data_IF_845697712658
#
_entry.id   IF_845697712658
#
_cell.length_a   1.000
_cell.length_b   1.000
_cell.length_c   1.000
_cell.angle_alpha   90.00
_cell.angle_beta   90.00
_cell.angle_gamma   90.00
#
_symmetry.space_group_name_H-M   'P 1'
#
loop_
_entity.id
_entity.type
_entity.pdbx_description
1 polymer ?
#
# COMPACT_ATOMS: atom_id res chain seq x y z
N UNK A 1 9.44 17.20 5.32
CA UNK A 1 9.47 15.84 5.01
C UNK A 1 10.50 15.93 6.51
N UNK A 2 9.75 14.57 7.08
CA UNK A 2 10.79 14.50 8.73
C UNK A 2 12.11 13.64 8.65
N UNK A 3 12.67 13.69 9.50
CA UNK A 3 14.36 12.93 9.37
C UNK A 3 14.43 11.35 9.63
N UNK A 4 13.05 11.23 10.30
CA UNK A 4 12.64 9.29 9.68
C UNK A 4 12.22 9.20 8.69
N UNK A 5 11.56 9.93 7.66
CA UNK A 5 10.80 9.54 6.09
C UNK A 5 12.01 9.47 5.69
N UNK A 6 12.83 10.46 5.72
CA UNK A 6 13.86 10.77 4.63
C UNK A 6 15.23 9.26 5.17
N UNK A 7 14.50 9.18 6.04
CA UNK A 7 16.05 7.51 6.15
C UNK A 7 15.15 6.71 5.70
N UNK A 8 13.92 6.66 5.75
CA UNK A 8 12.97 5.21 5.22
C UNK A 8 13.23 5.15 3.79
N UNK A 9 13.03 6.20 3.56
CA UNK A 9 13.17 6.37 1.82
C UNK A 9 14.75 6.25 0.96
N UNK A 10 15.97 7.02 2.41
CA UNK A 10 16.89 6.42 1.92
C UNK A 10 17.20 4.56 1.34
N UNK A 11 16.69 3.84 2.70
CA UNK A 11 17.13 2.78 2.68
C UNK A 11 16.38 1.92 1.60
N UNK A 12 15.32 2.78 1.38
CA UNK A 12 14.33 2.16 0.13
C UNK A 12 14.67 2.20 -1.30
N UNK A 13 15.37 2.69 -1.59
CA UNK A 13 16.22 3.21 -2.66
C UNK A 13 17.55 1.86 -2.41
N UNK A 14 17.91 1.73 -1.56
CA UNK A 14 18.75 0.62 -1.61
C UNK A 14 18.00 -0.66 -1.35
N UNK A 15 16.87 -0.88 -0.35
CA UNK A 15 16.41 -2.37 -0.78
C UNK A 15 15.91 -2.18 -2.33
N UNK A 16 15.05 -1.40 -3.24
CA UNK A 16 14.76 -1.61 -4.59
C UNK A 16 15.93 -1.75 -5.41
N UNK A 17 17.28 -1.10 -5.49
CA UNK A 17 18.37 -1.71 -6.13
C UNK A 17 19.18 -3.05 -5.90
N UNK A 18 18.93 -3.45 -4.68
CA UNK A 18 19.57 -4.90 -3.85
C UNK A 18 18.11 -5.76 -4.91
N UNK A 19 16.95 -5.54 -4.44
CA UNK A 19 15.87 -6.60 -5.15
C UNK A 19 16.08 -6.89 -7.09
N UNK A 20 16.06 -6.04 -7.34
CA UNK A 20 16.29 -5.47 -8.97
C UNK A 20 17.89 -6.55 -8.96
N UNK A 21 18.72 -6.31 -8.75
CA UNK A 21 19.72 -7.44 -9.14
C UNK A 21 19.39 -9.02 -8.79
N UNK A 22 18.58 -9.45 -7.68
CA UNK A 22 17.72 -10.33 -7.66
C UNK A 22 16.62 -11.06 -8.94
N UNK A 23 15.67 -9.93 -9.39
CA UNK A 23 14.41 -10.07 -9.73
C UNK A 23 14.22 -9.08 -10.95
N UNK A 24 14.23 -9.76 -12.31
CA UNK A 24 13.75 -8.46 -13.13
C UNK A 24 12.97 -7.79 -13.47
N UNK A 25 12.55 -6.64 -13.79
CA UNK A 25 11.21 -5.54 -13.67
C UNK A 25 10.65 -6.52 -14.80
N UNK A 26 11.15 -6.92 -15.84
CA UNK A 26 10.58 -7.67 -17.17
C UNK A 26 9.60 -8.82 -16.32
N UNK A 27 10.11 -9.84 -15.67
CA UNK A 27 9.49 -11.01 -14.91
C UNK A 27 8.79 -10.38 -14.18
N UNK A 28 8.90 -9.73 -13.10
CA UNK A 28 7.60 -8.90 -12.63
C UNK A 28 6.67 -8.13 -13.06
N UNK A 29 6.96 -7.90 -13.85
CA UNK A 29 5.85 -7.07 -14.83
C UNK A 29 5.03 -7.96 -15.88
N UNK A 30 5.44 -8.95 -16.33
CA UNK A 30 4.95 -10.57 -16.98
C UNK A 30 3.84 -11.20 -15.58
N UNK A 31 4.25 -10.61 -14.30
CA UNK A 31 3.29 -11.54 -13.30
C UNK A 31 2.45 -11.09 -12.86
N UNK A 32 2.92 -9.60 -12.46
CA UNK A 32 1.49 -8.45 -12.48
C UNK A 32 0.55 -8.47 -13.86
N UNK A 33 0.78 -8.28 -14.86
CA UNK A 33 0.30 -8.15 -16.33
C UNK A 33 -1.06 -9.62 -16.33
N UNK A 34 -0.20 -10.92 -15.43
CA UNK A 34 -1.12 -11.95 -15.48
C UNK A 34 -2.12 -12.17 -14.63
N UNK A 35 -1.80 -11.51 -13.30
CA UNK A 35 -2.93 -10.83 -12.37
C UNK A 35 -4.00 -10.20 -12.75
N UNK A 36 -3.81 -9.40 -13.74
CA UNK A 36 -4.61 -8.21 -14.00
C UNK A 36 -6.00 -8.54 -14.01
N UNK A 37 -6.88 -8.19 -13.48
CA UNK A 37 -8.29 -8.85 -13.28
C UNK A 37 -8.60 -9.72 -12.23
N UNK A 38 -7.92 -10.04 -11.22
CA UNK A 38 -7.72 -10.84 -9.79
C UNK A 38 -8.23 -9.01 -9.14
N UNK A 39 -7.91 -8.37 -9.22
CA UNK A 39 -8.24 -7.24 -8.24
C UNK A 39 -9.62 -7.01 -7.82
N UNK A 40 -9.89 -7.16 -6.63
CA UNK A 40 -11.43 -6.80 -5.69
C UNK A 40 -11.96 -5.76 -6.40
N UNK A 41 -11.07 -4.51 -6.01
CA UNK A 41 -11.39 -3.30 -6.38
C UNK A 41 -11.41 -2.86 -5.03
N UNK A 42 -10.25 -1.91 -4.35
CA UNK A 42 -10.53 -1.41 -3.05
C UNK A 42 -10.96 -0.22 -3.14
N UNK A 43 -10.91 0.93 -4.11
CA UNK A 43 -11.74 2.02 -3.92
C UNK A 43 -13.64 1.81 -4.18
N UNK A 44 -13.65 0.66 -4.96
CA UNK A 44 -15.46 -0.06 -4.90
C UNK A 44 -15.95 -0.16 -4.00
N UNK A 45 -14.66 -1.23 -2.59
CA UNK A 45 -15.00 -1.66 -1.93
C UNK A 45 -15.51 -0.71 -0.32
N UNK A 46 -14.76 0.56 -0.33
CA UNK A 46 -15.12 1.16 -0.10
C UNK A 46 -16.15 2.52 0.21
N UNK A 47 -16.67 1.97 -0.94
CA UNK A 47 -17.64 3.36 -2.01
C UNK A 47 -18.87 2.05 -1.55
N UNK A 48 -18.77 1.07 -1.74
CA UNK A 48 -19.95 -0.05 -1.31
C UNK A 48 -20.26 -0.05 0.17
N UNK A 49 -19.19 0.07 0.93
CA UNK A 49 -19.45 0.48 2.60
C UNK A 49 -20.05 1.49 2.90
N UNK A 50 -19.74 2.78 2.03
CA UNK A 50 -20.45 4.24 2.29
C UNK A 50 -21.87 3.86 1.87
N UNK A 51 -22.30 3.39 0.81
CA UNK A 51 -24.01 3.12 -0.13
C UNK A 51 -24.72 2.60 0.77
N UNK A 52 -23.98 1.28 1.33
CA UNK A 52 -24.45 0.53 2.66
C UNK A 52 -24.91 1.43 4.14
N UNK A 53 -24.30 2.16 4.03
CA UNK A 53 -24.82 3.01 5.03
C UNK A 53 -23.79 2.93 6.36
N UNK A 54 -22.79 2.80 6.34
CA UNK A 54 -21.72 1.93 7.29
C UNK A 54 -20.33 2.76 6.55
N UNK A 55 -19.39 3.10 7.81
CA UNK A 55 -18.06 3.24 8.22
C UNK A 55 -17.19 2.32 6.92
N UNK A 56 -16.78 2.99 5.56
CA UNK A 56 -15.82 2.19 5.04
C UNK A 56 -14.54 2.52 5.76
N UNK A 57 -14.27 1.15 6.97
CA UNK A 57 -12.86 0.94 7.43
C UNK A 57 -12.12 0.58 6.78
N UNK A 58 -10.32 1.12 6.15
CA UNK A 58 -9.17 0.46 6.29
C UNK A 58 -8.59 -0.09 7.15
N UNK A 59 -8.45 -1.33 7.43
CA UNK A 59 -8.04 -2.07 8.87
C UNK A 59 -6.67 -2.27 8.55
N UNK A 60 -5.60 -1.99 9.65
CA UNK A 60 -4.47 -1.75 9.15
C UNK A 60 -4.05 -3.35 10.37
N UNK A 61 -3.26 -4.33 9.28
CA UNK A 61 -2.83 -4.89 9.89
C UNK A 61 -1.00 -4.61 9.95
N UNK A 62 -0.55 -3.95 11.46
CA UNK A 62 0.73 -3.73 11.43
C UNK A 62 2.05 -4.39 12.86
N UNK A 63 2.99 -5.03 12.73
CA UNK A 63 3.24 -5.73 14.10
C UNK A 63 4.25 -4.52 15.06
N UNK A 64 4.91 -3.24 14.25
CA UNK A 64 5.79 -2.38 14.50
C UNK A 64 5.85 -1.23 14.46
N UNK A 65 6.13 -0.23 14.94
CA UNK A 65 6.36 1.49 14.23
C UNK A 65 7.50 1.98 14.95
N UNK A 66 8.08 2.99 14.39
CA UNK A 66 9.27 3.27 14.94
C UNK A 66 9.01 4.33 16.18
N UNK A 67 7.75 4.89 16.44
CA UNK A 67 7.37 5.46 17.68
C UNK A 67 7.07 4.84 18.42
N UNK A 68 6.74 3.47 18.73
CA UNK A 68 5.85 2.80 19.68
C UNK A 68 7.25 0.87 20.02
N UNK A 69 7.85 0.93 19.06
CA UNK A 69 8.01 -0.65 19.08
C UNK A 69 7.40 -1.21 18.69
N UNK A 70 7.55 -2.92 19.46
CA UNK A 70 6.25 -3.69 18.80
C UNK A 70 5.04 -3.51 19.35
N UNK A 71 4.20 -3.25 18.46
CA UNK A 71 2.26 -3.44 18.87
C UNK A 71 1.45 -4.68 19.53
N UNK A 72 2.38 -5.55 18.37
CA UNK A 72 1.77 -6.84 18.99
C UNK A 72 2.88 -7.81 18.71
N UNK A 73 3.05 -8.91 19.58
CA UNK A 73 3.96 -10.02 19.43
C UNK A 73 3.58 -11.20 19.06
N UNK A 74 2.31 -11.47 19.79
CA UNK A 74 1.76 -12.69 18.80
C UNK A 74 1.19 -12.31 17.50
N UNK A 75 1.77 -12.27 16.09
CA UNK A 75 1.57 -11.47 15.14
C UNK A 75 1.07 -12.69 13.82
N UNK A 76 -0.53 -13.41 13.81
CA UNK A 76 -0.80 -13.75 12.92
C UNK A 76 -1.43 -13.33 12.02
N UNK A 77 -1.10 -12.78 11.05
CA UNK A 77 -1.80 -12.25 9.84
C UNK A 77 -3.28 -12.80 9.36
N UNK A 78 -3.08 -14.04 8.91
CA UNK A 78 -4.20 -14.57 8.45
C UNK A 78 -5.30 -14.25 9.29
N UNK A 79 -5.35 -14.71 10.47
CA UNK A 79 -6.17 -14.44 11.86
C UNK A 79 -6.43 -13.18 11.71
N UNK A 80 -5.85 -12.33 12.30
CA UNK A 80 -5.84 -10.77 12.01
C UNK A 80 -6.59 -10.65 11.14
N UNK A 81 -6.50 -10.73 9.77
CA UNK A 81 -7.44 -10.51 8.42
C UNK A 81 -8.67 -10.95 8.66
N UNK A 82 -9.16 -12.28 8.76
CA UNK A 82 -10.23 -13.22 9.06
C UNK A 82 -11.29 -12.02 10.28
N UNK A 83 -10.31 -11.40 11.00
CA UNK A 83 -10.80 -11.17 12.70
C UNK A 83 -11.34 -9.83 11.66
N UNK A 84 -10.80 -9.06 11.02
CA UNK A 84 -11.10 -7.65 10.52
C UNK A 84 -12.24 -7.92 9.93
N UNK A 85 -12.20 -9.00 8.73
CA UNK A 85 -13.18 -9.35 7.58
C UNK A 85 -14.69 -9.50 8.45
N UNK A 86 -14.70 -10.66 9.32
CA UNK A 86 -15.05 -10.77 10.35
C UNK A 86 -16.57 -9.57 11.36
N UNK A 87 -15.71 -8.30 11.05
CA UNK A 87 -16.03 -7.51 12.21
C UNK A 87 -15.73 -6.35 11.07
N UNK A 88 -16.23 -6.42 10.18
CA UNK A 88 -16.87 -4.86 8.76
C UNK A 88 -15.78 -4.51 8.79
N UNK A 89 -14.61 -4.62 8.59
CA UNK A 89 -13.39 -4.26 7.72
C UNK A 89 -14.04 -3.87 6.06
N UNK A 90 -13.77 -2.96 5.43
CA UNK A 90 -14.33 -2.67 4.11
C UNK A 90 -12.71 -3.03 3.42
N UNK A 91 -11.76 -2.90 4.06
CA UNK A 91 -10.71 -3.31 3.62
C UNK A 91 -9.16 -3.18 4.18
N UNK A 92 -8.41 -3.98 3.39
CA UNK A 92 -7.19 -4.44 4.31
C UNK A 92 -5.94 -3.40 4.34
N UNK A 93 -4.99 -2.66 5.36
CA UNK A 93 -3.83 -2.46 4.54
C UNK A 93 -2.69 -2.99 5.42
N UNK A 94 -2.03 -3.60 5.07
CA UNK A 94 -0.73 -4.68 5.58
C UNK A 94 0.19 -3.89 5.24
N UNK A 95 1.30 -3.62 6.03
CA UNK A 95 2.58 -3.50 6.41
C UNK A 95 3.76 -4.31 5.66
N UNK A 96 4.73 -3.78 4.49
CA UNK A 96 5.52 -4.64 3.80
C UNK A 96 6.85 -4.29 4.13
N UNK A 97 6.90 -3.35 4.56
CA UNK A 97 8.10 -2.63 5.09
C UNK A 97 8.59 -3.24 6.34
N UNK A 98 9.53 -3.94 5.92
CA UNK A 98 10.42 -4.84 6.94
C UNK A 98 11.20 -3.83 8.39
N UNK A 99 12.29 -3.74 7.84
CA UNK A 99 12.78 -2.61 8.28
C UNK A 99 12.62 -1.74 9.51
N UNK A 100 11.51 -0.73 9.74
CA UNK A 100 10.76 0.18 10.55
C UNK A 100 9.66 -0.19 10.99
N UNK A 101 8.62 -1.11 10.25
CA UNK A 101 7.50 -1.55 10.24
C UNK A 101 7.86 -3.23 10.93
N UNK A 102 8.57 -3.91 10.81
CA UNK A 102 8.51 -5.39 11.28
C UNK A 102 7.53 -6.24 10.03
N UNK A 103 7.02 -5.47 8.83
CA UNK A 103 6.21 -6.01 7.91
C UNK A 103 6.66 -7.26 7.40
N UNK A 104 6.33 -7.35 6.30
CA UNK A 104 6.88 -8.53 5.06
C UNK A 104 5.63 -8.86 4.16
N UNK A 105 6.14 -8.99 2.86
CA UNK A 105 5.28 -9.19 1.57
C UNK A 105 4.73 -10.87 2.01
N UNK A 106 5.11 -11.43 2.69
CA UNK A 106 4.41 -12.57 3.05
C UNK A 106 3.44 -12.61 4.02
N UNK A 107 3.36 -11.52 4.59
CA UNK A 107 1.96 -10.87 5.65
C UNK A 107 0.98 -10.66 4.53
N UNK A 108 1.07 -9.58 3.64
CA UNK A 108 0.53 -9.55 3.00
C UNK A 108 -0.30 -10.60 2.19
N UNK A 109 0.62 -11.35 1.54
CA UNK A 109 0.00 -12.86 0.82
C UNK A 109 -0.82 -13.40 1.78
N UNK A 110 -0.71 -13.59 2.91
CA UNK A 110 -1.16 -14.32 3.94
C UNK A 110 -2.77 -13.44 4.45
N UNK A 111 -2.77 -12.34 4.49
CA UNK A 111 -4.01 -11.81 4.72
C UNK A 111 -4.84 -11.91 3.15
N UNK A 112 -4.36 -11.33 2.60
CA UNK A 112 -4.94 -11.85 1.28
C UNK A 112 -5.69 -13.04 1.19
N UNK A 113 -4.84 -13.96 1.46
CA UNK A 113 -5.61 -15.52 1.31
C UNK A 113 -6.47 -15.50 2.24
N UNK A 114 -6.49 -14.94 3.01
CA UNK A 114 -6.96 -15.40 4.59
C UNK A 114 -8.66 -14.84 4.42
N UNK A 115 -8.87 -13.85 3.36
CA UNK A 115 -10.64 -13.68 3.58
C UNK A 115 -10.66 -12.81 2.27
N UNK A 116 -11.93 -12.18 1.67
CA UNK A 116 -12.28 -11.40 0.35
C UNK A 116 -12.00 -10.18 0.42
N UNK A 117 -11.81 -9.21 1.26
CA UNK A 117 -11.11 -8.10 1.20
C UNK A 117 -10.00 -7.63 0.41
N UNK A 118 -10.17 -6.31 -0.17
CA UNK A 118 -9.13 -5.81 -0.76
C UNK A 118 -7.95 -5.34 0.26
N UNK A 119 -6.98 -5.56 -0.88
CA UNK A 119 -5.85 -5.24 0.14
C UNK A 119 -4.71 -4.46 -0.25
N UNK A 120 -4.26 -3.29 0.76
CA UNK A 120 -3.08 -2.33 0.13
C UNK A 120 -2.31 -2.24 0.89
N UNK A 121 -1.30 -2.71 -0.03
CA UNK A 121 0.22 -2.79 -0.13
C UNK A 121 1.10 -1.54 1.03
N UNK A 122 0.61 -1.29 2.33
CA UNK A 122 1.72 -0.12 2.90
C UNK A 122 2.75 -0.27 3.26
N UNK A 123 3.96 0.05 2.30
CA UNK A 123 4.96 0.17 2.13
C UNK A 123 5.43 1.86 1.25
N UNK A 124 6.39 2.06 1.43
CA UNK A 124 7.15 3.55 0.91
C UNK A 124 7.54 3.24 -0.86
N UNK A 125 6.92 3.56 -1.45
CA UNK A 125 6.77 3.45 -2.89
C UNK A 125 7.22 4.10 -3.72
N UNK A 126 8.59 4.64 -3.80
CA UNK A 126 9.38 5.09 -4.68
C UNK A 126 9.63 4.72 -6.35
N UNK A 127 9.99 3.59 -6.36
CA UNK A 127 9.91 3.33 -7.79
C UNK A 127 9.39 2.19 -8.20
N UNK A 128 8.81 2.32 -9.71
CA UNK A 128 7.70 1.35 -10.27
C UNK A 128 8.20 -0.13 -10.60
N UNK A 129 9.12 -1.28 -9.82
CA UNK A 129 10.26 -1.60 -9.76
C UNK A 129 8.74 -2.29 -8.56
N UNK A 130 8.44 -1.66 -7.35
CA UNK A 130 7.19 -1.68 -6.25
C UNK A 130 6.21 -2.27 -6.59
N UNK A 131 5.47 -1.07 -7.93
CA UNK A 131 4.57 -1.29 -8.72
C UNK A 131 3.97 -2.08 -9.16
N UNK A 132 4.71 -2.55 -10.02
CA UNK A 132 5.18 -4.31 -10.13
C UNK A 132 5.45 -5.15 -9.59
N UNK A 133 5.74 -5.48 -8.34
CA UNK A 133 5.86 -6.20 -7.49
C UNK A 133 4.63 -6.26 -6.70
N UNK A 134 3.83 -5.09 -6.36
CA UNK A 134 3.01 -5.16 -5.84
C UNK A 134 1.65 -5.57 -6.64
N UNK A 135 1.43 -5.41 -7.96
CA UNK A 135 0.61 -6.21 -8.81
C UNK A 135 0.95 -7.76 -8.63
N UNK A 136 2.41 -8.61 -8.85
CA UNK A 136 2.60 -9.55 -8.61
C UNK A 136 2.19 -10.96 -7.13
N UNK A 137 2.55 -9.77 -6.15
CA UNK A 137 1.85 -10.16 -4.81
C UNK A 137 0.10 -10.23 -5.01
N UNK A 138 -0.02 -9.66 -5.68
CA UNK A 138 -1.64 -10.36 -4.98
C UNK A 138 -2.20 -8.62 -5.04
N UNK A 139 -1.39 -7.58 -4.95
CA UNK A 139 -2.20 -6.21 -4.11
C UNK A 139 -3.38 -5.85 -4.69
N UNK A 140 -4.64 -5.42 -4.31
CA UNK A 140 -5.50 -4.48 -4.77
C UNK A 140 -5.32 -2.98 -4.59
N UNK A 141 -4.21 -2.34 -3.84
CA UNK A 141 -4.35 -1.05 -4.02
C UNK A 141 -2.49 -0.26 -3.39
N UNK A 142 -2.01 0.31 -4.14
CA UNK A 142 -0.97 1.00 -3.05
C UNK A 142 -0.77 2.22 -2.65
N UNK A 143 0.12 2.40 -2.14
CA UNK A 143 0.31 3.94 -1.52
C UNK A 143 1.65 4.60 -1.38
N UNK A 144 1.01 6.18 -2.27
CA UNK A 144 1.90 7.05 -3.08
C UNK A 144 1.95 8.06 -1.40
N UNK A 145 2.89 8.31 -1.42
CA UNK A 145 3.00 9.34 0.37
C UNK A 145 3.13 11.27 -0.81
N UNK A 146 3.00 12.11 -0.52
CA UNK A 146 2.67 13.51 -1.26
C UNK A 146 4.60 14.06 -1.10
N UNK A 147 4.59 13.47 0.51
CA UNK A 147 5.74 14.22 0.97
C UNK A 147 7.15 13.51 1.20
N UNK A 148 7.08 12.80 0.39
CA UNK A 148 8.35 12.04 -0.26
C UNK A 148 8.55 11.63 -1.83
N UNK A 149 7.42 12.41 -2.49
CA UNK A 149 7.55 11.54 -3.74
C UNK A 149 7.47 13.34 -4.94
N UNK A 150 8.27 13.71 -6.12
CA UNK A 150 7.90 14.75 -6.69
C UNK A 150 6.54 14.40 -7.71
N UNK A 151 5.83 15.78 -8.10
CA UNK A 151 4.93 14.99 -8.99
C UNK A 151 5.19 14.47 -10.00
N UNK A 152 6.15 14.97 -10.88
CA UNK A 152 6.36 13.54 -11.82
C UNK A 152 6.42 12.04 -11.27
N UNK A 153 7.12 11.84 -10.24
CA UNK A 153 7.37 10.30 -9.73
C UNK A 153 5.72 9.85 -9.75
N UNK A 154 4.83 10.89 -8.60
CA UNK A 154 3.47 10.61 -8.49
C UNK A 154 2.38 10.08 -9.40
N UNK A 155 2.73 10.98 -10.65
CA UNK A 155 1.81 10.94 -11.80
C UNK A 155 2.66 9.37 -12.49
N UNK A 156 3.63 9.17 -12.66
CA UNK A 156 4.26 8.03 -13.25
C UNK A 156 3.98 6.83 -12.21
N UNK A 157 4.11 6.78 -11.37
CA UNK A 157 3.81 5.72 -10.59
C UNK A 157 2.45 5.35 -10.39
N UNK A 158 1.42 6.39 -10.09
CA UNK A 158 0.03 6.50 -10.13
C UNK A 158 -0.06 5.80 -11.83
N UNK A 159 0.38 6.23 -12.92
CA UNK A 159 -0.11 5.78 -14.21
C UNK A 159 0.48 4.54 -14.19
N UNK A 160 1.37 3.98 -13.78
CA UNK A 160 1.95 2.45 -13.86
C UNK A 160 1.15 1.28 -12.74
N UNK A 161 0.74 1.62 -12.03
CA UNK A 161 -0.53 1.18 -10.84
C UNK A 161 -1.35 0.79 -12.03
N UNK A 162 -2.37 2.22 -12.21
CA UNK A 162 -3.37 2.03 -13.30
C UNK A 162 -3.38 1.02 -14.24
N UNK A 163 -2.18 0.92 -14.86
CA UNK A 163 -2.10 0.60 -16.25
C UNK A 163 -1.91 -1.75 -15.89
N UNK A 164 -1.79 -1.68 -15.00
CA UNK A 164 -2.01 -3.54 -14.13
C UNK A 164 -3.07 -3.60 -13.17
N UNK A 165 -4.17 -2.09 -12.94
CA UNK A 165 -5.36 -2.60 -12.58
C UNK A 165 -5.05 -2.48 -11.07
N UNK A 166 -4.16 -1.74 -10.36
CA UNK A 166 -4.21 -1.59 -9.18
C UNK A 166 -4.61 0.07 -8.75
N UNK A 167 -5.40 -0.12 -7.85
CA UNK A 167 -6.04 0.99 -7.01
C UNK A 167 -4.71 2.27 -6.39
N UNK A 168 -4.97 3.42 -6.23
CA UNK A 168 -3.81 4.13 -5.49
C UNK A 168 -4.43 5.21 -4.72
N UNK A 169 -4.09 5.06 -3.18
CA UNK A 169 -4.21 5.64 -2.36
C UNK A 169 -2.90 6.82 -2.11
N UNK A 170 -3.64 8.26 -2.39
CA UNK A 170 -2.38 9.27 -2.07
C UNK A 170 -2.20 9.47 -0.83
N UNK A 171 -1.38 10.00 -0.12
CA UNK A 171 -1.33 10.08 1.14
C UNK A 171 -0.54 11.54 1.34
N UNK A 172 -1.51 12.47 2.14
CA UNK A 172 -1.29 13.88 2.27
C UNK A 172 -1.05 14.37 3.55
N UNK A 173 -0.50 15.16 3.82
CA UNK A 173 -0.20 15.75 5.38
C UNK A 173 -0.94 17.24 5.52
N UNK A 174 -0.65 17.88 4.51
CA UNK A 174 -0.88 19.48 4.29
C UNK A 174 -1.37 20.10 3.34
N UNK A 175 -1.79 21.24 3.25
CA UNK A 175 -2.65 21.33 1.94
C UNK A 175 -1.67 21.97 0.86
N UNK A 176 -0.71 22.18 0.55
CA UNK A 176 0.34 21.76 -0.64
C UNK A 176 0.52 21.07 -1.10
N UNK A 177 0.70 19.68 -0.21
CA UNK A 177 0.41 18.36 -0.56
C UNK A 177 -0.80 17.95 -1.51
N UNK A 178 -2.05 18.73 -0.67
CA UNK A 178 -3.12 18.41 -0.71
C UNK A 178 -3.12 18.67 -2.41
N UNK A 179 -2.79 20.19 -2.80
CA UNK A 179 -2.60 20.90 -4.21
C UNK A 179 -1.94 19.67 -4.93
N UNK A 180 -1.17 19.53 -4.40
CA UNK A 180 -0.17 18.59 -5.46
C UNK A 180 -0.97 16.84 -5.72
N UNK A 181 -1.11 16.31 -5.01
CA UNK A 181 -2.18 15.11 -4.97
C UNK A 181 -3.58 15.28 -5.86
N UNK A 182 -4.23 16.74 -5.89
CA UNK A 182 -4.70 16.55 -6.33
C UNK A 182 -5.39 16.76 -8.14
N UNK A 183 -3.97 16.27 -8.44
CA UNK A 183 -3.25 16.50 -10.15
C UNK A 183 -3.03 14.94 -10.38
N UNK A 184 -3.56 14.31 -9.87
CA UNK A 184 -4.01 12.83 -9.84
C UNK A 184 -5.11 12.34 -10.60
N UNK A 185 -5.23 11.17 -10.71
CA UNK A 185 -6.42 10.54 -11.75
C UNK A 185 -7.05 9.97 -10.38
N UNK A 186 -6.44 8.94 -9.48
CA UNK A 186 -7.16 8.89 -8.14
C UNK A 186 -7.90 9.41 -7.21
N UNK A 187 -9.47 8.87 -7.26
CA UNK A 187 -10.44 9.36 -6.24
C UNK A 187 -9.76 9.24 -4.82
N UNK A 188 -8.83 8.85 -4.23
CA UNK A 188 -8.66 7.94 -3.08
C UNK A 188 -7.43 8.97 -2.47
N UNK A 189 -7.77 10.16 -1.51
CA UNK A 189 -6.80 11.14 -1.12
C UNK A 189 -6.95 11.15 0.65
N UNK A 190 -5.81 10.55 1.16
CA UNK A 190 -5.72 10.02 2.61
C UNK A 190 -4.71 11.40 3.10
N UNK A 191 -5.32 11.75 4.25
CA UNK A 191 -5.43 12.34 5.16
C UNK A 191 -4.76 12.15 6.10
N UNK A 192 -3.69 11.76 6.47
CA UNK A 192 -2.89 11.63 7.56
C UNK A 192 -2.39 13.09 8.74
N UNK A 193 -3.50 12.85 9.57
CA UNK A 193 -3.29 13.29 11.13
C UNK A 193 -2.58 13.83 11.81
N UNK A 194 -1.24 12.69 11.62
CA UNK A 194 -0.06 13.39 12.44
C UNK A 194 1.25 13.06 11.37
N UNK A 195 1.99 14.52 12.71
CA UNK A 195 3.06 15.10 11.86
C UNK A 195 4.36 13.93 12.28
#
# INVERSE_FOLDING_TARGET
>A
MSDILKRIVEVKWEEVAAAKLKRSLASLRDEAEARKGEQLGFERSLRASIAAGRAAVIAEIKKASPSKGVLREDFQPAVIAETYARNGAACLSVLTDERFFQGSVAYLRQARAACELPVLRKDFMVDEYQVMEAGAIGSDCILLIAACLSDAQMADLEATAHAIGLDVLVEVHDGDELERALKLKTPLVGINNRN
#
